data_IF_906019481929
#
_entry.id   IF_906019481929
#
_cell.length_a   1.000
_cell.length_b   1.000
_cell.length_c   1.000
_cell.angle_alpha   90.00
_cell.angle_beta   90.00
_cell.angle_gamma   90.00
#
_symmetry.space_group_name_H-M   'P 1'
#
loop_
_entity.id
_entity.type
_entity.pdbx_description
1 polymer ?
#
# COMPACT_ATOMS: atom_id res chain seq x y z
N UNK A 1 21.49 32.84 18.60
CA UNK A 1 20.28 32.79 19.17
C UNK A 1 20.03 31.33 19.14
N UNK A 2 18.99 30.73 20.24
CA UNK A 2 18.63 29.47 20.34
C UNK A 2 17.43 28.72 18.82
N UNK A 3 18.12 27.98 18.64
CA UNK A 3 17.07 27.40 17.56
C UNK A 3 15.56 27.21 18.09
N UNK A 4 14.33 27.49 17.35
CA UNK A 4 12.70 27.05 17.88
C UNK A 4 12.72 25.64 17.96
N UNK A 5 11.68 25.25 19.27
CA UNK A 5 11.91 23.67 19.16
C UNK A 5 10.92 22.96 17.88
N UNK A 6 9.95 23.83 17.07
CA UNK A 6 9.58 23.46 16.03
C UNK A 6 9.66 24.07 14.91
N UNK A 7 9.93 23.71 13.74
CA UNK A 7 10.25 24.42 12.55
C UNK A 7 9.79 23.63 11.57
N UNK A 8 9.50 24.16 10.03
CA UNK A 8 8.91 23.28 9.03
C UNK A 8 9.37 21.81 8.69
N UNK A 9 10.91 21.64 9.06
CA UNK A 9 11.43 20.59 8.51
C UNK A 9 11.49 19.62 9.89
N UNK A 10 11.28 20.08 11.20
CA UNK A 10 10.99 18.77 12.19
C UNK A 10 9.21 18.60 12.55
N UNK A 11 8.60 19.43 11.98
CA UNK A 11 7.10 18.95 11.92
C UNK A 11 6.83 18.02 10.42
N UNK A 12 7.65 17.71 9.55
CA UNK A 12 7.53 17.26 8.55
C UNK A 12 8.38 15.86 8.66
N UNK A 13 9.20 15.79 9.31
CA UNK A 13 10.19 14.72 9.66
C UNK A 13 8.66 14.12 10.62
N UNK A 14 8.18 15.03 11.58
CA UNK A 14 7.34 13.94 12.27
C UNK A 14 6.25 13.02 11.64
N UNK A 15 5.43 14.08 10.86
CA UNK A 15 4.79 13.12 9.86
C UNK A 15 5.22 11.92 9.25
N UNK A 16 6.04 11.97 8.36
CA UNK A 16 6.96 11.11 7.88
C UNK A 16 7.27 9.85 8.67
N UNK A 17 7.54 10.14 10.16
CA UNK A 17 7.77 9.33 10.93
C UNK A 17 6.28 8.59 11.21
N UNK A 18 5.52 9.40 12.09
CA UNK A 18 4.09 8.87 12.07
C UNK A 18 3.34 7.79 10.90
N UNK A 19 3.25 8.49 9.79
CA UNK A 19 2.88 7.43 8.66
C UNK A 19 3.49 6.59 8.71
N UNK A 20 5.22 6.41 8.64
CA UNK A 20 5.87 5.07 8.37
C UNK A 20 5.75 4.03 9.59
N UNK A 21 6.17 4.69 10.79
CA UNK A 21 5.51 3.70 11.58
C UNK A 21 4.07 3.20 12.03
N UNK A 22 2.68 3.91 11.73
CA UNK A 22 1.89 3.67 12.18
C UNK A 22 1.09 2.86 11.19
N UNK A 23 1.39 2.90 9.94
CA UNK A 23 1.32 2.96 9.28
C UNK A 23 -0.55 3.18 8.48
N UNK A 24 -1.30 4.24 8.14
CA UNK A 24 -2.40 4.30 8.62
C UNK A 24 -3.81 3.58 7.60
N UNK A 25 -3.36 2.99 6.42
CA UNK A 25 -4.48 2.43 5.58
C UNK A 25 -4.30 0.98 5.88
N UNK A 26 -6.19 0.62 5.79
CA UNK A 26 -6.82 -0.13 5.91
C UNK A 26 -6.20 -1.74 5.50
N UNK A 27 -6.19 -2.79 5.92
CA UNK A 27 -5.40 -3.90 5.40
C UNK A 27 -6.67 -4.81 4.88
N UNK A 28 -7.17 -5.17 3.91
CA UNK A 28 -8.09 -5.89 3.07
C UNK A 28 -7.14 -7.19 1.99
N UNK A 29 -7.87 -8.50 2.21
CA UNK A 29 -7.52 -9.64 1.36
C UNK A 29 -8.87 -9.66 0.34
N UNK A 30 -8.22 -9.20 -0.71
CA UNK A 30 -9.42 -8.72 -1.42
C UNK A 30 -9.90 -10.23 -2.25
N UNK A 31 -10.97 -10.28 -2.50
CA UNK A 31 -11.43 -11.35 -3.17
C UNK A 31 -10.38 -12.17 -4.55
N UNK A 32 -9.84 -11.46 -5.39
CA UNK A 32 -9.01 -12.09 -6.42
C UNK A 32 -7.84 -12.36 -5.85
N UNK A 33 -7.27 -12.00 -4.53
CA UNK A 33 -6.03 -12.16 -3.86
C UNK A 33 -6.39 -13.53 -2.95
N UNK A 34 -7.38 -13.45 -2.68
CA UNK A 34 -8.37 -14.99 -2.04
C UNK A 34 -7.97 -15.90 -3.02
N UNK A 35 -8.65 -15.70 -4.11
CA UNK A 35 -8.68 -17.05 -5.53
C UNK A 35 -7.33 -17.50 -5.46
N UNK A 36 -6.08 -16.32 -5.83
CA UNK A 36 -5.19 -16.57 -5.81
C UNK A 36 -4.01 -17.54 -5.04
N UNK A 37 -4.70 -17.28 -3.75
CA UNK A 37 -3.86 -18.34 -2.80
C UNK A 37 -4.71 -19.20 -2.37
N UNK A 38 -6.45 -19.43 -3.01
CA UNK A 38 -6.77 -20.88 -3.22
C UNK A 38 -6.14 -21.71 -4.27
N UNK A 39 -6.24 -20.98 -5.21
CA UNK A 39 -5.89 -21.95 -6.57
C UNK A 39 -4.13 -22.50 -6.62
N UNK A 40 -3.30 -21.74 -5.54
CA UNK A 40 -1.90 -21.99 -5.76
C UNK A 40 -1.84 -23.03 -4.14
N UNK A 41 -2.83 -23.58 -3.42
CA UNK A 41 -3.23 -24.22 -2.68
C UNK A 41 -2.74 -25.93 -3.00
N UNK A 42 -3.25 -26.18 -4.11
CA UNK A 42 -2.56 -27.76 -4.10
C UNK A 42 -1.10 -27.83 -4.62
N UNK A 43 -0.38 -26.52 -4.84
CA UNK A 43 1.30 -26.67 -5.50
C UNK A 43 2.04 -26.45 -4.65
N UNK A 44 1.57 -26.17 -2.95
CA UNK A 44 2.31 -25.46 -1.76
C UNK A 44 2.43 -26.47 -1.25
N UNK A 45 4.14 -26.18 -0.73
CA UNK A 45 4.21 -27.15 0.97
C UNK A 45 3.06 -27.61 1.57
N UNK A 46 2.84 -28.24 2.63
CA UNK A 46 2.07 -28.65 3.39
C UNK A 46 1.06 -27.16 4.75
N UNK A 47 2.52 -26.85 4.94
CA UNK A 47 1.98 -25.58 5.92
C UNK A 47 1.17 -24.60 5.35
N UNK A 48 2.06 -24.01 4.07
CA UNK A 48 1.44 -23.22 2.80
C UNK A 48 -0.51 -24.03 2.74
N UNK A 49 -0.61 -24.99 2.43
CA UNK A 49 -1.91 -25.55 2.17
C UNK A 49 -2.80 -25.42 3.10
N UNK A 50 -2.47 -25.34 4.52
CA UNK A 50 -3.59 -25.43 5.59
C UNK A 50 -3.78 -24.33 5.73
N UNK A 51 -2.77 -23.19 5.31
CA UNK A 51 -3.27 -21.49 5.80
C UNK A 51 -3.97 -21.23 4.81
N UNK A 52 -3.65 -21.75 3.61
CA UNK A 52 -4.24 -21.05 2.19
C UNK A 52 -5.74 -21.75 1.87
N UNK A 53 -5.78 -22.95 1.95
CA UNK A 53 -6.69 -23.73 1.92
C UNK A 53 -8.04 -23.58 3.05
N UNK A 54 -7.23 -22.83 4.32
CA UNK A 54 -8.42 -22.51 5.26
C UNK A 54 -8.25 -20.79 5.61
N UNK A 55 -8.45 -19.59 4.59
CA UNK A 55 -8.43 -18.87 4.78
C UNK A 55 -9.48 -17.67 5.79
N UNK A 56 -10.64 -19.20 5.48
CA UNK A 56 -11.77 -18.12 6.55
C UNK A 56 -11.34 -18.41 7.88
N UNK A 57 -10.25 -19.35 8.58
CA UNK A 57 -10.38 -19.48 9.83
C UNK A 57 -8.80 -18.57 9.84
N UNK A 58 -8.24 -18.73 9.33
CA UNK A 58 -6.39 -18.25 8.92
C UNK A 58 -6.60 -16.49 8.31
N UNK A 59 -7.18 -16.18 7.67
CA UNK A 59 -7.42 -14.69 7.19
C UNK A 59 -6.98 -13.55 7.90
N UNK A 60 -7.41 -13.77 9.12
CA UNK A 60 -6.78 -12.46 9.89
C UNK A 60 -5.76 -12.23 10.35
N UNK A 61 -4.79 -13.74 10.50
CA UNK A 61 -3.74 -14.04 10.90
C UNK A 61 -2.46 -13.62 9.76
N UNK A 62 -3.01 -14.04 8.48
CA UNK A 62 -2.75 -13.60 7.00
C UNK A 62 -2.13 -12.34 7.10
N UNK A 63 -3.43 -11.45 7.24
CA UNK A 63 -3.18 -10.42 6.98
C UNK A 63 -2.50 -9.73 7.71
N UNK A 64 -2.41 -9.86 9.22
CA UNK A 64 -1.61 -9.16 10.45
C UNK A 64 0.17 -9.62 9.49
N UNK A 65 0.54 -11.04 9.69
CA UNK A 65 1.82 -11.47 9.76
C UNK A 65 2.36 -11.55 8.06
N UNK A 66 1.48 -11.23 6.85
CA UNK A 66 2.07 -11.35 5.43
C UNK A 66 2.68 -9.75 5.75
N UNK A 67 2.57 -8.53 5.75
CA UNK A 67 2.74 -7.47 5.21
C UNK A 67 4.37 -7.39 6.22
N UNK A 68 4.74 -8.21 7.10
CA UNK A 68 5.86 -8.57 8.19
C UNK A 68 6.67 -9.09 7.53
N UNK A 69 6.37 -10.26 6.50
CA UNK A 69 6.97 -11.24 5.92
C UNK A 69 7.35 -10.83 3.79
N UNK A 70 6.61 -9.70 3.81
CA UNK A 70 6.92 -9.87 2.22
C UNK A 70 5.91 -8.33 1.96
N UNK A 71 6.74 -7.18 1.63
CA UNK A 71 6.23 -5.74 0.99
C UNK A 71 5.65 -6.27 -0.19
N UNK A 72 5.79 -7.20 -1.04
CA UNK A 72 4.82 -7.20 -2.03
C UNK A 72 3.24 -8.15 -1.72
N UNK A 73 3.14 -8.95 -0.51
CA UNK A 73 2.37 -9.15 0.03
C UNK A 73 1.45 -7.82 0.49
N UNK A 74 2.28 -6.96 1.57
CA UNK A 74 1.49 -5.53 1.89
C UNK A 74 1.01 -4.93 0.94
N UNK A 75 1.66 -4.95 -0.14
CA UNK A 75 1.19 -3.78 -1.01
C UNK A 75 -0.30 -4.87 -2.22
N UNK A 76 -0.23 -5.56 -2.21
CA UNK A 76 -1.41 -6.47 -2.08
C UNK A 76 -2.86 -6.49 -1.46
N UNK A 77 -2.61 -6.12 -0.41
CA UNK A 77 -4.05 -6.22 0.83
C UNK A 77 -3.93 -4.39 1.31
N UNK A 78 -3.37 -3.13 0.89
CA UNK A 78 -3.46 -1.93 1.25
C UNK A 78 -2.93 -1.06 0.18
N UNK A 79 -3.01 0.29 0.53
CA UNK A 79 -2.60 1.22 -0.20
C UNK A 79 -1.30 1.23 0.23
N UNK A 80 -0.45 1.09 -0.35
CA UNK A 80 1.16 1.53 -0.18
C UNK A 80 1.25 3.16 -0.61
N UNK A 81 2.42 3.89 -0.07
CA UNK A 81 2.79 5.00 0.44
C UNK A 81 4.66 4.88 0.19
N UNK A 82 5.15 5.90 -0.45
CA UNK A 82 6.23 5.61 -0.42
C UNK A 82 6.84 7.22 -0.17
N UNK A 83 7.69 7.58 0.30
CA UNK A 83 8.35 9.03 0.49
C UNK A 83 9.45 9.09 -0.90
N UNK A 84 9.48 10.22 -1.74
CA UNK A 84 9.98 9.59 -2.74
C UNK A 84 11.17 11.03 -3.28
N UNK A 85 10.54 12.45 -2.59
CA UNK A 85 11.31 13.32 -2.38
C UNK A 85 11.21 14.45 -1.34
N UNK A 86 12.34 15.21 -0.41
CA UNK A 86 12.26 15.76 -0.07
C UNK A 86 13.08 17.12 -0.47
N UNK A 87 12.55 18.99 0.35
CA UNK A 87 13.36 19.54 0.50
C UNK A 87 13.30 20.65 1.66
N UNK A 88 14.22 21.43 1.89
CA UNK A 88 14.33 22.29 2.73
C UNK A 88 15.07 23.37 2.89
N UNK A 89 15.71 23.81 3.54
CA UNK A 89 17.44 24.81 3.20
C UNK A 89 18.40 24.40 2.17
N UNK A 90 18.31 25.63 1.52
CA UNK A 90 20.12 24.88 0.55
C UNK A 90 21.05 25.30 1.07
N UNK A 91 20.94 26.62 2.49
CA UNK A 91 22.41 26.66 2.99
C UNK A 91 21.91 26.03 4.84
N UNK A 92 23.27 25.14 4.88
CA UNK A 92 23.88 24.41 6.23
C UNK A 92 23.43 25.32 8.08
N UNK A 93 23.46 26.62 7.55
CA UNK A 93 23.23 27.11 8.91
C UNK A 93 22.19 28.08 8.65
N UNK A 94 21.07 27.57 7.84
CA UNK A 94 19.84 28.43 7.80
C UNK A 94 18.94 27.51 8.36
N UNK A 95 17.83 27.66 8.82
CA UNK A 95 16.55 26.77 9.04
C UNK A 95 15.67 27.22 7.67
N UNK A 96 15.06 25.98 7.15
CA UNK A 96 14.06 26.99 6.36
C UNK A 96 12.67 27.28 7.05
N UNK A 97 12.36 28.37 6.39
CA UNK A 97 10.92 28.84 5.86
C UNK A 97 9.73 28.26 5.38
N UNK A 98 9.53 27.21 4.47
CA UNK A 98 9.24 26.12 4.33
C UNK A 98 10.13 25.16 4.31
N UNK A 99 9.42 23.71 4.39
CA UNK A 99 10.05 22.01 3.64
C UNK A 99 8.63 21.30 3.46
N UNK A 100 8.96 20.77 1.83
CA UNK A 100 8.15 19.79 1.54
C UNK A 100 8.69 18.36 1.64
N UNK A 101 7.58 17.18 0.97
CA UNK A 101 7.89 15.98 1.00
C UNK A 101 7.25 15.91 -0.33
N UNK A 102 7.53 14.94 -1.02
CA UNK A 102 6.29 14.47 -2.15
C UNK A 102 6.01 12.75 -2.00
N UNK A 103 5.03 11.96 -1.87
CA UNK A 103 5.14 10.87 -1.36
C UNK A 103 3.88 10.47 -2.59
N UNK A 104 4.61 9.16 -3.03
CA UNK A 104 3.88 8.27 -4.42
C UNK A 104 3.10 7.72 -3.13
N UNK A 105 1.80 6.96 -4.20
CA UNK A 105 0.84 6.44 -3.43
C UNK A 105 0.61 5.46 -4.66
N UNK A 106 0.20 4.07 -4.45
CA UNK A 106 -0.21 3.19 -5.26
C UNK A 106 -1.88 2.69 -4.25
N UNK A 107 -2.71 2.79 -4.78
CA UNK A 107 -3.65 2.46 -4.27
C UNK A 107 -4.42 1.31 -4.78
N UNK A 108 -5.31 0.67 -3.74
CA UNK A 108 -6.01 -0.62 -4.38
C UNK A 108 -7.49 -0.34 -3.72
N UNK A 109 -8.49 -1.08 -4.76
CA UNK A 109 -9.89 -0.91 -4.97
C UNK A 109 -10.20 -0.99 -3.45
N UNK A 110 -10.44 -1.16 -2.41
CA UNK A 110 -10.83 -0.63 -0.64
C UNK A 110 -10.81 0.32 -0.45
N UNK A 111 -10.01 1.16 -0.86
CA UNK A 111 -9.65 2.26 -0.26
C UNK A 111 -8.57 2.96 -1.47
N UNK A 112 -9.49 3.78 -2.35
CA UNK A 112 -9.28 4.54 -3.26
C UNK A 112 -8.39 6.30 -2.50
N UNK A 113 -8.15 7.06 -3.59
CA UNK A 113 -7.29 8.21 -3.83
C UNK A 113 -8.01 8.89 -2.73
N UNK A 114 -9.17 9.35 -2.76
CA UNK A 114 -10.32 10.75 -2.18
C UNK A 114 -9.86 10.08 -0.21
N UNK A 115 -9.96 8.71 -0.08
CA UNK A 115 -10.43 8.32 1.30
C UNK A 115 -8.34 7.83 1.55
N UNK A 116 -7.73 7.71 0.82
CA UNK A 116 -5.98 7.92 1.35
C UNK A 116 -5.61 9.21 1.71
N UNK A 117 -5.96 9.97 0.74
CA UNK A 117 -6.23 11.30 0.96
C UNK A 117 -6.72 12.04 2.03
N UNK A 118 -7.76 12.06 2.76
CA UNK A 118 -8.03 12.35 4.09
C UNK A 118 -7.85 11.54 4.98
N UNK A 119 -7.23 10.45 5.07
CA UNK A 119 -6.06 10.29 6.13
C UNK A 119 -4.92 10.63 6.39
N UNK A 120 -4.18 10.88 5.39
CA UNK A 120 -3.28 11.47 5.52
C UNK A 120 -2.67 13.37 5.65
N UNK A 121 -3.96 13.62 4.91
CA UNK A 121 -4.49 15.24 5.50
C UNK A 121 -4.95 15.15 6.35
N UNK A 122 -5.60 14.12 7.53
CA UNK A 122 -5.88 14.50 8.68
C UNK A 122 -4.53 14.55 9.84
N UNK A 123 -3.41 13.56 9.41
CA UNK A 123 -2.51 13.34 9.89
C UNK A 123 -1.52 14.38 9.48
N UNK A 124 -1.29 15.45 8.34
CA UNK A 124 -0.90 16.30 8.18
C UNK A 124 -1.38 17.55 8.79
N UNK A 125 -2.17 17.63 9.03
CA UNK A 125 -2.93 19.19 9.91
C UNK A 125 -2.77 18.51 11.27
N UNK A 126 -2.32 17.62 12.02
CA UNK A 126 -1.94 17.12 13.29
C UNK A 126 -0.24 17.79 13.47
N UNK A 127 0.06 17.42 12.48
CA UNK A 127 2.11 17.92 12.48
C UNK A 127 1.54 19.62 11.84
N UNK A 128 0.54 20.75 11.59
CA UNK A 128 0.98 21.67 10.75
C UNK A 128 0.73 21.91 9.69
N UNK A 129 0.94 21.07 8.57
CA UNK A 129 1.07 20.71 7.39
C UNK A 129 0.12 20.62 6.27
N UNK A 130 0.23 21.37 5.53
CA UNK A 130 -0.83 21.07 4.05
C UNK A 130 -0.39 20.27 3.50
N UNK A 131 -1.42 19.40 2.41
CA UNK A 131 -1.18 19.10 1.65
C UNK A 131 -2.02 19.46 0.01
N UNK A 132 -1.32 18.78 -0.80
CA UNK A 132 -2.24 19.52 -2.54
C UNK A 132 -1.69 17.79 -3.46
N UNK A 133 -2.57 17.41 -4.15
CA UNK A 133 -2.24 16.44 -5.12
C UNK A 133 -2.31 16.52 -6.22
N UNK A 134 -0.70 16.21 -6.23
CA UNK A 134 0.05 17.04 -7.88
C UNK A 134 -0.22 16.18 -9.08
N UNK A 135 -0.50 14.76 -8.79
CA UNK A 135 -1.34 14.53 -9.90
C UNK A 135 -1.45 12.68 -9.61
N UNK A 136 -2.19 12.27 -10.23
CA UNK A 136 -2.70 10.67 -10.22
C UNK A 136 -4.43 9.80 -10.50
N UNK A 137 -4.36 9.21 -11.04
CA UNK A 137 -6.12 8.56 -10.92
C UNK A 137 -5.53 7.44 -9.93
N UNK A 138 -7.20 7.07 -9.31
CA UNK A 138 -7.82 5.93 -8.90
C UNK A 138 -7.00 4.66 -9.07
N UNK A 139 -7.48 3.99 -8.33
CA UNK A 139 -7.27 2.32 -8.62
C UNK A 139 -8.02 1.66 -9.95
N UNK A 140 -7.32 1.03 -10.31
CA UNK A 140 -8.24 0.64 -11.82
C UNK A 140 -9.17 -0.41 -11.34
N UNK A 141 -10.72 -0.60 -11.96
CA UNK A 141 -11.27 -1.62 -11.70
C UNK A 141 -10.90 -2.61 -11.42
N UNK A 142 -11.48 -3.98 -10.28
CA UNK A 142 -11.46 -4.93 -10.47
C UNK A 142 -11.59 -5.84 -11.30
N UNK A 143 -10.99 -7.02 -12.14
CA UNK A 143 -11.46 -7.70 -13.42
C UNK A 143 -12.68 -8.31 -12.55
N UNK A 144 -13.54 -9.07 -12.95
CA UNK A 144 -14.51 -9.67 -13.18
C UNK A 144 -13.55 -11.26 -13.75
N UNK A 145 -13.58 -11.79 -12.41
CA UNK A 145 -13.21 -13.00 -12.51
C UNK A 145 -13.73 -14.21 -13.27
N UNK A 146 -14.93 -14.46 -13.28
CA UNK A 146 -15.91 -14.99 -14.36
C UNK A 146 -16.48 -14.54 -15.52
N UNK A 147 -15.89 -13.20 -15.81
CA UNK A 147 -16.19 -13.13 -17.04
C UNK A 147 -14.94 -13.33 -18.32
N UNK A 148 -15.31 -13.31 -19.52
CA UNK A 148 -15.14 -13.72 -20.59
C UNK A 148 -13.28 -12.76 -20.88
N UNK A 149 -13.41 -11.82 -20.87
CA UNK A 149 -11.78 -11.63 -20.63
C UNK A 149 -11.05 -12.32 -19.90
N UNK A 150 -11.36 -12.81 -18.59
CA UNK A 150 -10.77 -13.68 -17.27
C UNK A 150 -10.47 -14.70 -18.10
N UNK A 151 -11.64 -15.90 -18.91
CA UNK A 151 -11.47 -16.99 -19.30
C UNK A 151 -10.70 -17.48 -20.74
N UNK A 152 -10.82 -15.99 -21.50
CA UNK A 152 -9.89 -15.33 -22.37
C UNK A 152 -8.06 -15.79 -22.08
N UNK A 153 -7.76 -14.87 -21.12
CA UNK A 153 -6.54 -14.98 -20.41
C UNK A 153 -6.06 -16.14 -19.99
N UNK A 154 -7.31 -17.01 -19.13
CA UNK A 154 -6.74 -18.66 -18.20
C UNK A 154 -6.20 -19.51 -19.92
N UNK A 155 -6.99 -19.35 -20.87
CA UNK A 155 -6.81 -20.44 -21.93
C UNK A 155 -6.02 -19.66 -22.80
N UNK A 156 -5.25 -18.58 -22.98
CA UNK A 156 -3.75 -18.34 -23.93
C UNK A 156 -3.04 -18.14 -22.91
N UNK A 157 -2.87 -18.50 -20.83
CA UNK A 157 -1.82 -18.82 -20.59
C UNK A 157 -1.42 -20.25 -20.74
N UNK A 158 -3.05 -21.04 -20.35
CA UNK A 158 -3.03 -22.26 -20.36
C UNK A 158 -1.72 -22.91 -21.89
N UNK A 159 -2.34 -22.75 -22.78
CA UNK A 159 -1.82 -22.73 -24.11
C UNK A 159 -0.38 -22.67 -24.19
N UNK A 160 0.13 -21.22 -23.73
CA UNK A 160 1.33 -20.74 -23.78
C UNK A 160 2.31 -21.49 -22.85
N UNK A 161 1.08 -22.34 -21.59
CA UNK A 161 2.56 -22.29 -20.72
C UNK A 161 1.75 -23.74 -19.85
N UNK A 162 1.53 -24.59 -20.49
CA UNK A 162 0.88 -25.99 -19.78
C UNK A 162 1.19 -26.63 -18.64
N UNK A 163 2.30 -25.93 -17.75
CA UNK A 163 2.88 -26.86 -16.79
C UNK A 163 2.41 -25.32 -15.58
N UNK A 164 1.86 -24.18 -15.69
CA UNK A 164 1.68 -23.17 -15.05
C UNK A 164 0.30 -23.37 -13.84
N UNK A 165 0.01 -23.44 -12.98
CA UNK A 165 -1.61 -23.00 -12.57
C UNK A 165 -1.69 -21.61 -13.20
N UNK A 166 -3.26 -21.91 -13.50
CA UNK A 166 -3.86 -20.71 -14.03
C UNK A 166 -5.08 -20.43 -13.20
#
# INVERSE_FOLDING_TARGET
SAPPRKTPLTSLAAFVDEVHRHDPFRREMLPAVKGMFQKLTPYSPFAYRLLFGNLWLFGGLLKAVMPMVSSQAAAMMRTSIAFTMASGSEARNVIPQEASVVANLRFIPHQGKEESFAILEKIAKKHGLAMDIMDGHDSSPTLDLNGSVWALTERAIGEAFPALPV
#
